data_IF_425754717596
#
_entry.id   IF_425754717596
#
_cell.length_a   1.000
_cell.length_b   1.000
_cell.length_c   1.000
_cell.angle_alpha   90.00
_cell.angle_beta   90.00
_cell.angle_gamma   90.00
#
_symmetry.space_group_name_H-M   'P 1'
#
loop_
_entity.id
_entity.type
_entity.pdbx_description
1 polymer ?
#
# COMPACT_ATOMS: atom_id res chain seq x y z
N UNK A 1 10.83 7.23 3.98
CA UNK A 1 11.13 6.51 2.94
C UNK A 1 9.99 6.47 2.20
N UNK A 2 9.72 6.47 0.92
CA UNK A 2 8.58 6.11 0.10
C UNK A 2 8.65 4.43 -0.32
N UNK A 3 7.53 4.38 -0.44
CA UNK A 3 7.34 2.86 -1.35
C UNK A 3 7.22 2.99 -2.90
N UNK A 4 8.15 2.06 -3.61
CA UNK A 4 8.22 2.16 -5.31
C UNK A 4 8.35 0.88 -5.50
N UNK A 5 7.55 0.35 -6.99
CA UNK A 5 7.76 -0.73 -7.07
C UNK A 5 8.31 -0.72 -8.82
N UNK A 6 9.43 -1.62 -9.45
CA UNK A 6 9.63 -1.72 -11.05
C UNK A 6 9.65 -3.01 -11.66
N UNK A 7 9.47 -2.30 -12.55
CA UNK A 7 9.40 -4.06 -13.45
C UNK A 7 10.86 -4.63 -13.91
N UNK A 8 11.78 -4.46 -12.78
CA UNK A 8 13.03 -5.09 -12.92
C UNK A 8 12.61 -6.93 -11.88
N UNK A 9 12.90 -7.50 -12.47
CA UNK A 9 13.02 -8.89 -11.70
C UNK A 9 14.22 -9.37 -10.99
N UNK A 10 13.99 -8.72 -9.77
CA UNK A 10 15.31 -9.17 -8.82
C UNK A 10 15.07 -10.86 -8.55
N UNK A 11 15.84 -11.35 -8.25
CA UNK A 11 16.16 -13.01 -8.03
C UNK A 11 15.71 -13.17 -6.89
N UNK A 12 14.54 -12.86 -6.59
CA UNK A 12 13.73 -13.36 -4.82
C UNK A 12 13.41 -14.68 -5.31
N UNK A 13 13.05 -15.35 -4.42
CA UNK A 13 12.69 -16.70 -3.92
C UNK A 13 11.69 -17.05 -4.53
N UNK A 14 10.52 -15.91 -4.83
CA UNK A 14 9.37 -16.03 -5.55
C UNK A 14 9.28 -15.68 -7.18
N UNK A 15 10.44 -14.95 -7.70
CA UNK A 15 10.48 -14.80 -9.04
C UNK A 15 9.46 -13.23 -9.58
N UNK A 16 9.06 -12.76 -8.11
CA UNK A 16 7.69 -11.77 -8.65
C UNK A 16 9.01 -10.24 -8.61
N UNK A 17 8.02 -9.28 -8.80
CA UNK A 17 8.17 -7.67 -9.01
C UNK A 17 8.26 -7.30 -7.48
N UNK A 18 10.21 -6.79 -7.52
CA UNK A 18 10.42 -6.20 -5.82
C UNK A 18 10.01 -5.01 -5.44
N UNK A 19 9.66 -5.08 -4.60
CA UNK A 19 8.90 -3.34 -3.60
C UNK A 19 9.89 -3.16 -3.11
N UNK A 20 10.35 -1.88 -2.84
CA UNK A 20 11.94 -1.33 -2.59
C UNK A 20 11.61 0.22 -2.20
N UNK A 21 11.80 0.84 -0.86
CA UNK A 21 11.91 1.89 -0.48
C UNK A 21 13.09 2.91 -1.13
N UNK A 22 12.82 3.95 -1.19
CA UNK A 22 13.54 4.94 -1.87
C UNK A 22 13.63 6.51 -1.22
N UNK A 23 14.67 7.20 -1.11
CA UNK A 23 14.52 8.43 -0.38
C UNK A 23 14.23 9.89 -0.97
N UNK A 24 13.99 9.52 -2.73
CA UNK A 24 13.17 10.47 -3.79
C UNK A 24 12.45 9.84 -4.70
N UNK A 25 11.26 10.18 -4.40
CA UNK A 25 9.71 9.48 -4.56
C UNK A 25 8.95 10.21 -6.45
N UNK A 26 9.71 11.24 -6.82
CA UNK A 26 8.96 11.68 -8.03
C UNK A 26 8.92 11.10 -9.24
N UNK A 27 8.95 9.95 -9.24
CA UNK A 27 8.34 9.44 -9.97
C UNK A 27 7.06 8.37 -10.18
N UNK A 28 6.76 7.74 -11.19
CA UNK A 28 5.40 7.54 -11.67
C UNK A 28 5.39 6.04 -10.56
N UNK A 29 6.73 5.11 -10.70
CA UNK A 29 6.93 4.32 -9.58
C UNK A 29 6.63 4.21 -7.95
N UNK A 30 6.32 5.28 -8.03
CA UNK A 30 6.08 5.37 -6.73
C UNK A 30 4.69 5.47 -6.09
N UNK A 31 3.68 5.61 -6.87
CA UNK A 31 2.34 5.80 -6.64
C UNK A 31 1.47 4.42 -5.96
N UNK A 32 0.74 4.12 -5.15
CA UNK A 32 -0.33 3.55 -5.43
C UNK A 32 -1.26 3.97 -5.20
N UNK A 33 -2.54 2.85 -5.27
CA UNK A 33 -3.78 2.50 -5.68
C UNK A 33 -4.19 1.89 -4.31
N UNK A 34 -5.29 2.63 -3.47
CA UNK A 34 -6.14 1.97 -2.27
C UNK A 34 -7.13 1.34 -3.27
N UNK A 35 -7.78 -0.12 -2.89
CA UNK A 35 -8.88 -0.51 -3.38
C UNK A 35 -9.50 -1.13 -2.58
N UNK A 36 -10.96 -1.43 -2.55
CA UNK A 36 -11.94 -2.03 -1.52
C UNK A 36 -11.70 -3.56 -2.20
N UNK A 37 -12.34 -4.45 -1.13
CA UNK A 37 -12.09 -5.80 -1.24
C UNK A 37 -12.87 -6.24 -2.92
N UNK A 38 -12.63 -7.19 -3.74
CA UNK A 38 -13.38 -7.91 -4.73
C UNK A 38 -14.59 -7.55 -4.29
N UNK A 39 -14.87 -8.88 -3.27
CA UNK A 39 -15.96 -9.18 -1.90
C UNK A 39 -17.05 -8.17 -1.28
N UNK A 40 -15.96 -7.11 -1.55
CA UNK A 40 -16.46 -5.95 -0.68
C UNK A 40 -16.25 -4.44 -1.30
N UNK A 41 -16.94 -4.16 -2.10
CA UNK A 41 -16.16 -3.03 -3.17
C UNK A 41 -16.89 -1.56 -2.02
N UNK A 42 -16.34 -0.80 -2.35
CA UNK A 42 -16.50 0.19 -1.39
C UNK A 42 -16.66 1.47 -2.91
N UNK A 43 -17.16 2.58 -2.12
CA UNK A 43 -17.55 4.55 -2.93
C UNK A 43 -16.29 4.66 -3.27
N UNK A 44 -15.96 5.09 -4.34
CA UNK A 44 -14.86 5.80 -4.63
C UNK A 44 -14.74 7.68 -4.16
N UNK A 45 -13.65 7.74 -3.30
CA UNK A 45 -13.50 8.94 -2.55
C UNK A 45 -14.16 8.95 -1.15
N UNK A 46 -14.86 7.43 -0.53
CA UNK A 46 -15.14 6.85 0.43
C UNK A 46 -13.95 6.83 1.98
N UNK A 47 -13.77 7.70 2.58
CA UNK A 47 -13.16 7.46 4.05
C UNK A 47 -12.71 6.30 4.42
N UNK A 48 -11.40 6.22 4.55
CA UNK A 48 -10.61 4.55 4.85
C UNK A 48 -10.82 4.73 6.41
N UNK A 49 -11.56 4.11 7.01
CA UNK A 49 -11.68 3.78 8.33
C UNK A 49 -10.52 3.35 9.57
N UNK A 50 -9.92 3.65 10.36
CA UNK A 50 -8.97 2.99 11.18
C UNK A 50 -9.62 1.91 11.47
N UNK A 51 -8.49 0.62 11.27
CA UNK A 51 -9.14 -0.57 11.56
C UNK A 51 -9.46 -1.14 10.41
N UNK A 52 -9.85 -0.63 9.56
CA UNK A 52 -10.22 -1.32 7.93
C UNK A 52 -9.08 -2.07 6.77
N UNK A 53 -10.00 -2.94 6.94
CA UNK A 53 -9.27 -3.82 5.75
C UNK A 53 -9.24 -3.52 4.47
N UNK A 54 -8.40 -3.31 3.68
CA UNK A 54 -8.17 -2.32 2.01
C UNK A 54 -6.90 -3.56 1.34
N UNK A 55 -7.51 -3.71 0.43
CA UNK A 55 -6.72 -4.73 -0.99
C UNK A 55 -5.25 -3.95 -1.58
N UNK A 56 -4.22 -3.93 -1.48
CA UNK A 56 -2.69 -3.11 -1.79
C UNK A 56 -2.24 -4.56 -2.32
N UNK A 57 -1.53 -4.02 -3.81
CA UNK A 57 -0.54 -5.40 -4.29
C UNK A 57 0.64 -5.34 -4.04
N UNK A 58 0.47 -6.77 -2.99
CA UNK A 58 1.76 -7.54 -2.29
C UNK A 58 1.51 -9.21 -2.07
N UNK A 59 2.42 -9.95 -2.86
CA UNK A 59 2.21 -11.38 -2.58
C UNK A 59 3.53 -11.91 -2.51
N UNK A 60 3.96 -11.81 -1.23
CA UNK A 60 4.36 -13.29 -0.18
C UNK A 60 4.00 -12.68 1.27
N UNK A 61 4.45 -14.04 2.05
CA UNK A 61 4.11 -13.69 3.49
C UNK A 61 5.43 -12.94 4.28
N UNK A 62 6.94 -13.36 3.54
CA UNK A 62 7.84 -12.33 4.01
C UNK A 62 8.40 -11.49 3.06
N UNK A 63 7.75 -11.40 1.78
CA UNK A 63 8.28 -10.51 0.68
C UNK A 63 7.47 -9.40 0.34
N UNK A 64 7.43 -8.13 -0.20
CA UNK A 64 6.34 -7.31 -0.43
C UNK A 64 6.54 -7.31 -2.03
N UNK A 65 5.55 -7.53 -2.53
CA UNK A 65 6.00 -7.90 -4.04
C UNK A 65 4.77 -7.23 -4.88
N UNK A 66 4.92 -6.64 -6.41
CA UNK A 66 3.73 -6.23 -6.97
C UNK A 66 3.44 -7.23 -8.08
N UNK A 67 2.26 -7.64 -7.81
CA UNK A 67 1.99 -9.23 -8.51
C UNK A 67 0.07 -8.70 -8.82
N UNK A 68 -0.38 -9.60 -10.31
CA UNK A 68 -1.83 -8.70 -10.65
C UNK A 68 -1.51 -8.38 -11.90
N UNK A 69 -2.74 -8.59 -12.74
CA UNK A 69 -3.23 -7.63 -13.75
C UNK A 69 -3.87 -6.60 -13.69
N UNK A 70 -4.53 -5.63 -14.41
CA UNK A 70 -5.56 -4.93 -14.15
C UNK A 70 -5.99 -4.26 -12.82
N UNK A 71 -5.18 -4.73 -11.58
CA UNK A 71 -5.38 -4.82 -9.92
C UNK A 71 -6.48 -5.61 -9.46
N UNK A 72 -6.65 -6.99 -10.37
CA UNK A 72 -6.79 -8.31 -9.57
C UNK A 72 -5.77 -8.64 -8.60
N UNK A 73 -5.85 -8.78 -7.54
CA UNK A 73 -5.13 -9.25 -6.04
C UNK A 73 -6.13 -10.70 -5.52
N UNK A 74 -5.22 -11.08 -4.95
CA UNK A 74 -6.14 -12.41 -4.06
C UNK A 74 -6.23 -12.06 -2.24
N UNK A 75 -6.57 -13.32 -1.68
CA UNK A 75 -6.56 -12.60 -0.30
C UNK A 75 -4.90 -12.51 0.62
N UNK A 76 -4.13 -12.72 -0.10
CA UNK A 76 -2.63 -12.36 0.09
C UNK A 76 -1.91 -10.57 -0.15
N UNK A 77 -2.92 -10.17 -0.80
CA UNK A 77 -3.05 -8.72 -0.72
C UNK A 77 -3.91 -7.95 -0.16
N UNK A 78 -4.02 -8.42 1.03
CA UNK A 78 -5.11 -8.22 2.03
C UNK A 78 -4.27 -7.17 3.15
N UNK A 79 -4.90 -5.76 3.39
CA UNK A 79 -4.26 -4.92 5.00
C UNK A 79 -4.91 -4.30 6.02
N UNK A 80 -4.87 -4.16 6.81
CA UNK A 80 -5.12 -3.43 7.39
C UNK A 80 -4.40 -2.33 7.76
N UNK A 81 -5.48 -1.38 7.86
CA UNK A 81 -5.21 0.09 8.20
C UNK A 81 -5.06 0.02 9.75
N UNK A 82 -3.97 0.67 9.92
CA UNK A 82 -3.79 0.70 11.74
C UNK A 82 -3.28 2.69 11.91
N UNK A 83 -4.49 3.29 12.41
CA UNK A 83 -3.85 4.73 12.53
C UNK A 83 -5.25 5.01 13.93
N UNK A 84 -4.42 6.33 14.63
CA UNK A 84 -5.25 6.48 16.00
C UNK A 84 -6.17 7.09 15.66
N UNK A 85 -7.20 7.83 14.69
CA UNK A 85 -7.77 8.20 14.65
C UNK A 85 -9.22 7.49 14.21
N UNK A 86 -10.13 8.10 13.82
CA UNK A 86 -11.75 7.53 13.70
C UNK A 86 -11.36 6.74 11.96
N UNK A 87 -10.92 7.87 11.14
CA UNK A 87 -9.86 7.89 9.63
C UNK A 87 -9.08 8.17 9.50
N UNK A 88 -8.20 7.35 8.99
CA UNK A 88 -7.01 7.80 8.45
C UNK A 88 -6.73 8.90 7.54
N UNK A 89 -6.35 9.83 7.94
CA UNK A 89 -5.94 11.42 7.41
C UNK A 89 -4.46 11.37 7.04
N UNK A 90 -4.63 12.22 6.09
CA UNK A 90 -3.44 12.58 5.01
C UNK A 90 -2.13 12.64 5.79
N UNK A 91 -2.02 13.30 7.11
CA UNK A 91 -0.41 13.56 7.54
C UNK A 91 -0.26 12.50 8.70
N UNK A 92 -1.19 11.78 8.88
CA UNK A 92 -1.30 10.89 10.15
C UNK A 92 -0.57 9.66 9.81
N UNK A 93 0.50 9.25 10.68
CA UNK A 93 1.70 8.27 10.81
C UNK A 93 0.40 6.90 10.84
N UNK A 94 0.42 6.27 10.02
CA UNK A 94 -0.54 4.90 9.77
C UNK A 94 0.51 3.48 9.93
N UNK A 95 0.16 2.48 10.04
CA UNK A 95 0.61 1.05 9.95
C UNK A 95 0.02 0.50 9.11
N UNK A 96 0.20 -0.74 8.58
CA UNK A 96 -0.20 -1.62 7.82
C UNK A 96 0.46 -2.72 7.99
N UNK A 97 -1.15 -3.49 8.47
CA UNK A 97 -0.98 -5.21 8.81
C UNK A 97 -1.74 -6.09 7.75
N UNK A 98 -0.97 -7.26 7.47
CA UNK A 98 -1.18 -8.15 6.78
C UNK A 98 -1.84 -8.98 7.01
N UNK A 99 -2.85 -8.99 7.12
CA UNK A 99 -4.19 -10.14 7.29
C UNK A 99 -3.70 -11.72 7.61
N UNK A 100 -3.26 -11.76 6.69
CA UNK A 100 -3.01 -13.77 6.60
C UNK A 100 -1.67 -13.80 7.53
N UNK A 101 -0.85 -13.03 7.50
CA UNK A 101 0.26 -13.39 8.29
C UNK A 101 0.92 -12.72 9.67
N UNK A 102 0.11 -11.50 9.97
CA UNK A 102 0.32 -10.32 10.92
C UNK A 102 1.24 -9.63 10.88
N UNK A 103 2.02 -9.65 9.84
CA UNK A 103 3.15 -8.56 9.80
C UNK A 103 2.85 -7.48 9.36
N UNK A 104 3.45 -6.47 9.45
CA UNK A 104 3.42 -5.06 9.07
C UNK A 104 4.64 -4.92 8.08
N UNK A 105 4.02 -3.91 7.23
CA UNK A 105 4.80 -3.53 6.31
C UNK A 105 6.21 -2.96 6.48
N UNK A 106 7.46 -3.02 6.62
CA UNK A 106 8.20 -2.43 6.96
C UNK A 106 9.45 -2.47 5.86
N UNK A 107 10.26 -1.28 6.08
CA UNK A 107 11.44 -0.99 5.50
C UNK A 107 12.30 -1.13 6.46
N UNK A 108 13.69 -1.65 6.14
CA UNK A 108 14.53 -1.71 6.39
C UNK A 108 16.20 -0.74 6.62
N UNK A 109 16.94 -0.83 6.89
CA UNK A 109 18.39 -0.15 7.00
C UNK A 109 19.35 -0.12 5.96
N UNK A 110 18.76 -1.49 5.51
CA UNK A 110 19.78 -2.78 4.25
C UNK A 110 19.15 -1.85 3.02
N UNK A 111 20.26 -1.78 2.27
CA UNK A 111 20.41 -0.79 1.03
C UNK A 111 20.84 -2.15 -0.21
N UNK A 112 20.29 -1.98 -1.26
CA UNK A 112 20.68 -3.18 -2.38
C UNK A 112 22.14 -2.14 -3.40
N UNK A 113 22.78 -3.32 -3.51
CA UNK A 113 23.89 -2.55 -4.60
C UNK A 113 22.92 -2.35 -5.70
N UNK A 114 23.93 -2.74 -6.99
CA UNK A 114 23.64 -3.19 -8.54
C UNK A 114 22.78 -4.01 -8.57
N UNK A 115 21.62 -4.20 -9.52
CA UNK A 115 21.49 -3.25 -10.10
C UNK A 115 20.52 -1.86 -9.56
N UNK A 116 19.90 -1.91 -8.49
CA UNK A 116 18.94 -1.01 -7.92
C UNK A 116 19.27 0.06 -6.74
N UNK A 117 20.97 0.17 -6.58
CA UNK A 117 22.08 0.76 -5.78
C UNK A 117 20.97 2.13 -5.48
N UNK A 118 21.06 1.57 -3.81
CA UNK A 118 20.66 2.87 -2.81
C UNK A 118 19.22 2.73 -2.29
N UNK A 119 18.70 1.59 -2.89
CA UNK A 119 17.23 1.19 -2.37
C UNK A 119 17.29 0.67 -1.70
N UNK A 120 15.84 0.91 -0.66
CA UNK A 120 15.75 0.10 0.74
C UNK A 120 14.90 -1.13 0.61
N UNK A 121 15.34 -2.37 1.63
CA UNK A 121 14.19 -3.76 1.35
C UNK A 121 13.39 -3.02 2.14
N UNK A 122 12.08 -3.36 1.42
CA UNK A 122 10.67 -2.98 2.22
C UNK A 122 9.89 -5.17 2.11
N UNK A 123 9.66 -4.98 3.40
CA UNK A 123 9.35 -6.58 3.84
C UNK A 123 8.73 -6.91 5.22
N UNK A 124 7.96 -7.96 5.54
CA UNK A 124 6.98 -7.87 6.86
C UNK A 124 8.04 -8.01 7.90
N UNK A 125 7.77 -7.67 9.01
CA UNK A 125 7.82 -7.59 10.09
C UNK A 125 7.09 -7.89 11.06
N UNK A 126 7.22 -8.81 12.35
CA UNK A 126 6.06 -9.38 13.06
C UNK A 126 6.27 -8.33 14.17
N UNK A 127 7.37 -7.36 14.31
CA UNK A 127 6.89 -6.56 15.68
C UNK A 127 7.03 -5.00 15.33
N UNK A 128 6.08 -4.53 16.01
CA UNK A 128 5.66 -2.89 16.22
C UNK A 128 7.29 -2.23 16.15
N UNK A 129 7.23 -1.40 15.28
CA UNK A 129 8.82 -0.97 15.36
C UNK A 129 8.45 0.65 14.53
N UNK A 130 9.70 1.17 14.98
CA UNK A 130 9.37 2.76 14.00
C UNK A 130 9.73 2.33 12.66
N UNK A 131 9.94 1.52 12.10
CA UNK A 131 10.45 1.26 10.84
C UNK A 131 9.21 0.50 10.08
N UNK A 132 7.79 0.59 10.65
CA UNK A 132 6.43 0.28 10.27
C UNK A 132 5.47 1.49 9.99
N UNK A 133 6.44 2.74 10.30
CA UNK A 133 5.52 4.10 10.27
C UNK A 133 5.48 4.31 9.21
N UNK A 134 4.34 4.55 8.71
CA UNK A 134 4.36 5.41 7.18
C UNK A 134 3.43 6.71 6.98
N UNK A 135 3.55 7.17 6.40
CA UNK A 135 2.78 8.28 5.79
C UNK A 135 2.62 8.61 4.59
N UNK A 136 1.04 8.96 4.11
CA UNK A 136 0.63 9.60 2.51
C UNK A 136 1.75 10.43 2.23
N UNK A 137 2.24 10.71 1.16
CA UNK A 137 2.86 11.84 0.48
C UNK A 137 2.10 12.88 -0.49
N UNK A 138 2.82 12.60 -1.78
CA UNK A 138 2.16 13.40 -2.77
C UNK A 138 1.50 12.03 -3.56
N UNK A 139 0.08 12.81 -3.97
CA UNK A 139 -1.17 11.95 -4.28
C UNK A 139 -2.17 12.43 -4.85
N UNK A 140 -3.37 11.75 -5.52
CA UNK A 140 -4.28 12.11 -5.91
C UNK A 140 -5.44 11.59 -4.55
N UNK A 141 -6.42 12.30 -3.94
CA UNK A 141 -7.23 12.40 -2.82
C UNK A 141 -8.58 12.37 -3.77
N UNK A 142 -9.63 11.67 -3.88
CA UNK A 142 -10.96 11.22 -4.58
C UNK A 142 -12.35 11.85 -3.70
N UNK A 143 -13.02 13.00 -3.68
CA UNK A 143 -13.81 13.44 -2.70
C UNK A 143 -14.91 12.30 -3.44
N UNK A 144 -16.02 11.69 -2.47
CA UNK A 144 -16.96 11.07 -2.61
C UNK A 144 -17.85 12.06 -3.99
N UNK A 145 -18.46 11.32 -5.14
CA UNK A 145 -19.25 12.20 -6.10
C UNK A 145 -20.22 12.43 -4.97
N UNK A 146 -20.85 13.78 -5.09
CA UNK A 146 -22.44 13.97 -4.42
C UNK A 146 -23.32 13.56 -5.39
N UNK A 147 -24.24 12.94 -5.20
CA UNK A 147 -25.08 12.04 -6.08
C UNK A 147 -25.90 13.44 -6.40
N UNK A 148 -25.94 13.46 -7.65
CA UNK A 148 -27.28 14.68 -8.18
C UNK A 148 -28.72 14.20 -7.45
N UNK A 149 -28.59 14.87 -6.66
CA UNK A 149 -30.30 14.98 -6.46
C UNK A 149 -30.34 15.62 -7.46
N UNK A 150 -31.88 14.62 -8.78
CA UNK A 150 -32.27 14.50 -9.40
C UNK A 150 -33.57 16.00 -8.71
N UNK A 151 -33.14 16.91 -9.68
CA UNK A 151 -34.33 18.18 -9.57
C UNK A 151 -35.66 17.42 -10.83
N UNK A 152 -35.96 16.78 -10.02
CA UNK A 152 -37.69 16.17 -10.63
C UNK A 152 -38.44 17.80 -10.60
N UNK A 153 -38.01 18.12 -11.75
CA UNK A 153 -39.24 19.30 -11.49
C UNK A 153 -40.58 19.35 -12.05
N UNK A 154 -41.44 19.56 -11.28
CA UNK A 154 -43.03 19.43 -11.93
C UNK A 154 -43.68 19.74 -13.00
#
# INVERSE_FOLDING_TARGET
>A
GCLRCHQILLRSESGQQSVTGVENADDANSYWQIRGKPNRPCQRGASIKCGQVRQWHTHSLFEVSAFGENGEGDDLDVWTVQCDGVHWERDETVRFKHVGTDVFLSVTGEQYGHPIRGQREVHGMSSSSPHNWWRAMEGVFIQPSQELLRHDEL
#
